data_IF_975326462552
#
_entry.id   IF_975326462552
#
_cell.length_a   1.000
_cell.length_b   1.000
_cell.length_c   1.000
_cell.angle_alpha   90.00
_cell.angle_beta   90.00
_cell.angle_gamma   90.00
#
_symmetry.space_group_name_H-M   'P 1'
#
loop_
_entity.id
_entity.type
_entity.pdbx_description
1 polymer ?
#
# COMPACT_ATOMS: atom_id res chain seq x y z
N UNK A 1 45.98 35.51 -51.30
CA UNK A 1 44.58 35.23 -51.38
C UNK A 1 44.13 33.73 -51.56
N UNK A 2 45.06 32.61 -51.48
CA UNK A 2 44.56 31.24 -51.56
C UNK A 2 44.99 30.72 -50.30
N UNK A 3 45.67 30.99 -49.41
CA UNK A 3 46.19 30.18 -48.03
C UNK A 3 45.51 30.73 -46.84
N UNK A 4 44.31 31.16 -46.77
CA UNK A 4 43.49 31.77 -45.61
C UNK A 4 42.41 30.74 -45.44
N UNK A 5 42.00 30.41 -46.86
CA UNK A 5 40.80 29.15 -46.68
C UNK A 5 40.94 27.79 -46.44
N UNK A 6 42.29 27.42 -46.35
CA UNK A 6 42.63 25.84 -45.96
C UNK A 6 42.43 25.47 -44.40
N UNK A 7 43.01 27.17 -43.63
CA UNK A 7 43.07 26.73 -42.09
C UNK A 7 41.77 26.97 -41.51
N UNK A 8 40.80 27.52 -42.37
CA UNK A 8 39.58 27.70 -41.56
C UNK A 8 38.40 25.97 -42.11
N UNK A 9 39.27 25.38 -42.88
CA UNK A 9 38.28 24.07 -42.97
C UNK A 9 39.00 22.88 -42.00
N UNK A 10 40.17 22.89 -41.15
CA UNK A 10 40.68 21.91 -40.56
C UNK A 10 40.50 22.23 -39.07
N UNK A 11 39.74 23.17 -38.54
CA UNK A 11 39.15 23.15 -37.39
C UNK A 11 37.91 23.20 -37.06
N UNK A 12 36.94 22.91 -37.90
CA UNK A 12 35.44 22.17 -37.96
C UNK A 12 35.38 20.78 -37.71
N UNK A 13 36.61 20.50 -37.75
CA UNK A 13 36.83 18.84 -37.95
C UNK A 13 37.13 18.17 -36.48
N UNK A 14 36.84 19.20 -35.34
CA UNK A 14 37.08 18.78 -33.77
C UNK A 14 36.20 18.53 -33.16
N UNK A 15 34.91 19.10 -33.70
CA UNK A 15 33.54 19.16 -32.38
C UNK A 15 32.77 17.97 -32.79
N UNK A 16 33.32 16.70 -33.31
CA UNK A 16 32.53 15.50 -33.55
C UNK A 16 32.62 14.19 -32.31
N UNK A 17 33.09 14.49 -30.94
CA UNK A 17 33.02 13.47 -30.15
C UNK A 17 32.67 13.80 -29.05
N UNK A 18 31.13 14.08 -28.94
CA UNK A 18 30.67 13.68 -27.68
C UNK A 18 29.41 12.95 -28.12
N UNK A 19 29.56 11.50 -28.18
CA UNK A 19 28.87 10.88 -27.71
C UNK A 19 28.76 10.29 -25.92
N UNK A 20 27.76 11.36 -25.59
CA UNK A 20 27.61 10.81 -24.34
C UNK A 20 27.10 9.20 -24.51
N UNK A 21 27.25 8.57 -24.27
CA UNK A 21 27.41 7.01 -23.76
C UNK A 21 25.97 7.11 -22.97
N UNK A 22 24.32 7.66 -23.46
CA UNK A 22 23.15 7.33 -22.72
C UNK A 22 23.16 5.97 -22.95
N UNK A 23 24.05 5.29 -22.14
CA UNK A 23 23.40 3.31 -21.85
C UNK A 23 21.92 4.02 -21.27
N UNK A 24 20.65 4.39 -21.98
CA UNK A 24 19.23 4.11 -21.45
C UNK A 24 19.53 2.62 -21.10
N UNK A 25 19.55 2.48 -20.09
CA UNK A 25 19.62 1.15 -19.62
C UNK A 25 18.48 0.61 -19.61
N UNK A 26 18.09 -0.12 -20.15
CA UNK A 26 17.20 -0.78 -20.64
C UNK A 26 16.06 -1.48 -19.30
N UNK A 27 15.70 -0.59 -18.13
CA UNK A 27 15.34 -1.09 -17.04
C UNK A 27 13.60 -1.76 -17.90
N UNK A 28 13.46 -2.81 -17.12
CA UNK A 28 11.96 -3.30 -17.04
C UNK A 28 11.20 -2.66 -16.08
N UNK A 29 10.47 -2.28 -15.93
CA UNK A 29 9.46 -1.17 -14.85
C UNK A 29 8.61 -2.48 -14.55
N UNK A 30 8.07 -2.52 -13.40
CA UNK A 30 7.31 -3.80 -12.84
C UNK A 30 6.38 -2.33 -11.93
N UNK A 31 5.30 -2.39 -12.36
CA UNK A 31 3.98 -1.87 -11.48
C UNK A 31 3.51 -2.79 -10.98
N UNK A 32 3.19 -2.25 -9.48
CA UNK A 32 2.88 -3.31 -7.87
C UNK A 32 1.37 -2.06 -7.80
N UNK A 33 0.30 -2.30 -8.10
CA UNK A 33 -0.51 -1.92 -7.07
C UNK A 33 -0.60 -2.62 -5.60
N UNK A 34 -0.79 -2.03 -4.61
CA UNK A 34 -0.68 -2.23 -3.49
C UNK A 34 -1.56 -1.78 -2.08
N UNK A 35 -2.00 -2.02 -1.81
CA UNK A 35 -2.39 -1.33 -0.63
C UNK A 35 -2.18 -0.26 0.71
N UNK A 36 -2.36 0.56 0.71
CA UNK A 36 -1.85 1.80 0.96
C UNK A 36 -0.69 1.77 2.39
N UNK A 37 -1.07 1.03 3.28
CA UNK A 37 -0.99 0.40 4.62
C UNK A 37 0.79 0.01 4.37
N UNK A 38 0.55 -0.27 3.01
CA UNK A 38 2.26 -0.84 2.83
C UNK A 38 3.03 -0.49 2.42
N UNK A 39 2.63 0.92 2.24
CA UNK A 39 3.92 2.19 1.27
C UNK A 39 5.25 1.75 1.98
N UNK A 40 5.03 2.22 3.14
CA UNK A 40 6.51 2.09 3.56
C UNK A 40 7.52 1.19 3.19
N UNK A 41 6.86 -0.19 3.71
CA UNK A 41 7.43 -1.77 3.97
C UNK A 41 7.74 -1.89 2.37
N UNK A 42 6.87 -1.57 1.32
CA UNK A 42 7.08 -2.10 0.56
C UNK A 42 8.26 -0.84 -0.75
N UNK A 43 8.42 -0.07 -0.51
CA UNK A 43 9.37 1.31 -0.78
C UNK A 43 10.58 0.62 -0.49
N UNK A 44 10.70 0.36 0.83
CA UNK A 44 12.06 -0.13 1.66
C UNK A 44 12.04 -1.75 0.57
N UNK A 45 11.66 -2.28 0.81
CA UNK A 45 11.47 -3.50 0.14
C UNK A 45 11.87 -4.31 -1.25
N UNK A 46 11.18 -2.95 -2.19
CA UNK A 46 11.44 -2.67 -3.30
C UNK A 46 12.83 -2.36 -3.98
N UNK A 47 12.96 -1.12 -3.04
CA UNK A 47 14.65 -0.36 -3.21
C UNK A 47 15.93 -1.64 -2.73
N UNK A 48 15.49 -2.61 -1.74
CA UNK A 48 16.43 -4.04 -1.78
C UNK A 48 16.58 -4.75 -3.03
N UNK A 49 15.53 -5.02 -3.60
CA UNK A 49 15.24 -5.86 -4.26
C UNK A 49 15.79 -5.16 -5.72
N UNK A 50 15.52 -4.14 -6.34
CA UNK A 50 16.32 -3.16 -7.21
C UNK A 50 17.74 -3.27 -6.95
N UNK A 51 18.66 -3.15 -5.83
CA UNK A 51 19.45 -3.17 -5.49
C UNK A 51 20.24 -4.46 -5.84
N UNK A 52 19.67 -5.64 -5.39
CA UNK A 52 19.90 -6.87 -6.05
C UNK A 52 20.06 -7.24 -7.94
N UNK A 53 19.13 -6.29 -8.39
CA UNK A 53 18.25 -6.59 -10.02
C UNK A 53 18.30 -5.11 -10.21
N UNK A 54 19.51 -4.48 -10.74
CA UNK A 54 19.88 -3.28 -11.83
C UNK A 54 19.05 -2.94 -12.70
N UNK A 55 18.65 -4.02 -13.75
CA UNK A 55 18.01 -4.17 -14.45
C UNK A 55 16.36 -3.98 -14.58
N UNK A 56 15.74 -3.49 -13.06
CA UNK A 56 14.31 -3.79 -12.14
C UNK A 56 13.99 -2.66 -12.14
N UNK A 57 12.84 -1.64 -12.64
CA UNK A 57 12.45 -0.36 -11.60
C UNK A 57 11.50 -0.66 -10.89
N UNK A 58 11.15 -0.83 -10.40
CA UNK A 58 9.48 -0.74 -9.12
C UNK A 58 8.87 0.49 -9.08
N UNK A 59 7.69 0.33 -9.57
CA UNK A 59 6.81 1.85 -9.55
C UNK A 59 5.49 1.03 -8.88
N UNK A 60 5.38 2.31 -7.69
CA UNK A 60 4.13 1.66 -6.81
C UNK A 60 2.43 2.39 -7.33
N UNK A 61 1.35 1.61 -7.13
CA UNK A 61 0.48 2.97 -7.10
C UNK A 61 -0.55 2.10 -5.56
N UNK A 62 -0.87 2.91 -4.81
CA UNK A 62 -1.36 2.82 -3.45
C UNK A 62 -2.22 3.44 -3.43
N UNK A 63 -3.20 2.60 -3.06
CA UNK A 63 -4.47 3.06 -2.61
C UNK A 63 -5.63 1.92 -2.19
N UNK A 64 -6.89 1.91 -1.85
CA UNK A 64 -8.00 1.20 -1.06
C UNK A 64 -7.66 0.06 -2.19
N UNK A 65 -8.12 -1.05 -1.61
CA UNK A 65 -7.23 -2.25 -2.00
C UNK A 65 -9.17 -2.33 -3.21
N UNK A 66 -9.66 -1.88 -2.50
CA UNK A 66 -10.78 -2.20 -3.57
C UNK A 66 -10.95 -1.76 -4.94
N UNK A 67 -10.15 -0.27 -4.21
CA UNK A 67 -10.38 0.41 -6.04
C UNK A 67 -9.60 -0.09 -6.96
N UNK A 68 -8.41 -0.68 -5.85
CA UNK A 68 -7.02 -0.88 -6.90
C UNK A 68 -7.50 -2.11 -7.57
N UNK A 69 -7.99 -3.37 -6.86
CA UNK A 69 -9.36 -4.49 -8.04
C UNK A 69 -9.74 -4.08 -9.26
N UNK A 70 -10.92 -3.08 -8.80
CA UNK A 70 -11.88 -2.46 -9.71
C UNK A 70 -11.03 -1.77 -10.82
N UNK A 71 -9.67 -1.10 -10.99
CA UNK A 71 -8.73 -0.57 -11.87
C UNK A 71 -7.63 -1.89 -12.25
N UNK A 72 -7.22 -3.30 -12.24
CA UNK A 72 -6.63 -4.02 -12.50
C UNK A 72 -8.18 -4.92 -13.46
N UNK A 73 -9.28 -4.72 -12.54
CA UNK A 73 -10.50 -5.55 -13.52
C UNK A 73 -11.18 -4.31 -14.57
N UNK A 74 -10.63 -3.36 -15.11
CA UNK A 74 -10.97 -2.67 -16.14
C UNK A 74 -9.69 -2.59 -16.76
N UNK A 75 -8.63 -3.23 -17.03
CA UNK A 75 -7.48 -3.36 -17.58
C UNK A 75 -6.21 -2.50 -17.52
N UNK A 76 -6.09 -1.90 -16.23
CA UNK A 76 -5.14 -1.28 -15.82
C UNK A 76 -3.74 -1.76 -16.23
N UNK A 77 -2.70 -1.50 -16.52
CA UNK A 77 -1.28 -2.16 -16.71
C UNK A 77 -0.86 -2.60 -15.24
N UNK A 78 -0.88 -3.85 -14.27
CA UNK A 78 -0.30 -4.12 -13.37
C UNK A 78 0.10 -5.09 -13.18
N UNK A 79 1.31 -5.67 -12.82
CA UNK A 79 2.09 -6.76 -12.58
C UNK A 79 2.47 -7.15 -11.49
N UNK A 80 1.86 -6.81 -10.72
CA UNK A 80 1.46 -7.44 -8.86
C UNK A 80 0.18 -6.53 -8.44
N UNK A 81 -0.52 -7.50 -7.55
CA UNK A 81 -1.59 -7.14 -6.72
C UNK A 81 -1.33 -7.45 -5.34
N UNK A 82 -1.27 -6.69 -4.45
CA UNK A 82 -1.06 -7.09 -3.14
C UNK A 82 -2.49 -6.29 -2.57
N UNK A 83 -3.05 -7.04 -1.69
CA UNK A 83 -4.28 -6.58 -1.29
C UNK A 83 -4.13 -6.46 0.05
N UNK A 84 -5.15 -5.61 0.75
CA UNK A 84 -5.09 -5.48 2.85
C UNK A 84 -6.53 -6.26 2.80
N UNK A 85 -7.16 -7.17 2.02
CA UNK A 85 -8.37 -7.76 2.62
C UNK A 85 -8.17 -9.04 1.66
N UNK A 86 -8.90 -10.46 1.98
CA UNK A 86 -9.63 -11.27 0.92
C UNK A 86 -10.47 -10.90 -0.17
N UNK A 87 -11.29 -10.72 0.41
CA UNK A 87 -12.19 -10.32 -0.65
C UNK A 87 -12.09 -9.77 -1.73
N UNK A 88 -11.38 -8.80 -1.93
CA UNK A 88 -10.56 -7.81 -2.88
C UNK A 88 -10.28 -8.60 -3.94
N UNK A 89 -9.19 -9.25 -3.00
CA UNK A 89 -8.17 -10.76 -4.13
C UNK A 89 -9.18 -11.32 -4.48
N UNK A 90 -10.18 -12.19 -3.44
CA UNK A 90 -10.77 -13.18 -4.02
C UNK A 90 -11.83 -12.72 -5.44
N UNK A 91 -11.90 -11.75 -5.56
CA UNK A 91 -12.85 -11.10 -6.76
C UNK A 91 -12.01 -11.32 -8.01
N UNK A 92 -10.36 -10.74 -8.17
CA UNK A 92 -9.66 -10.74 -8.96
C UNK A 92 -9.11 -12.31 -9.44
N UNK A 93 -9.33 -13.14 -8.49
CA UNK A 93 -8.60 -14.36 -8.63
C UNK A 93 -10.08 -15.53 -9.21
N UNK A 94 -11.32 -15.38 -8.64
CA UNK A 94 -12.13 -15.99 -9.52
C UNK A 94 -12.55 -15.45 -10.75
N UNK A 95 -11.84 -14.17 -11.36
CA UNK A 95 -12.06 -13.61 -12.62
C UNK A 95 -11.18 -14.13 -13.53
N UNK A 96 -10.71 -15.08 -12.91
CA UNK A 96 -9.04 -15.50 -13.35
C UNK A 96 -7.86 -14.13 -13.98
N UNK A 97 -8.28 -13.30 -13.24
CA UNK A 97 -7.03 -11.91 -13.57
C UNK A 97 -5.91 -11.84 -12.78
N UNK A 98 -5.25 -12.86 -11.97
CA UNK A 98 -4.32 -13.68 -11.32
C UNK A 98 -3.98 -14.68 -10.80
N UNK A 99 -2.65 -14.76 -11.62
CA UNK A 99 -2.28 -16.37 -11.74
C UNK A 99 -2.02 -17.27 -10.40
N UNK A 100 -2.99 -18.47 -10.58
CA UNK A 100 -3.48 -19.27 -9.65
C UNK A 100 -1.83 -19.51 -8.82
N UNK A 101 -1.06 -20.35 -9.50
CA UNK A 101 0.43 -20.92 -9.29
C UNK A 101 1.01 -19.75 -8.56
N UNK A 102 0.99 -18.43 -8.63
CA UNK A 102 1.42 -17.35 -8.09
C UNK A 102 0.73 -16.03 -7.09
N UNK A 103 0.32 -16.67 -6.44
CA UNK A 103 -1.22 -16.23 -5.79
C UNK A 103 -0.66 -16.62 -3.91
N UNK A 104 -0.65 -16.02 -3.14
CA UNK A 104 -0.42 -16.61 -1.60
C UNK A 104 -1.11 -15.36 -0.80
N UNK A 105 -1.14 -15.88 0.30
CA UNK A 105 -1.24 -15.24 1.55
C UNK A 105 -0.25 -15.13 2.02
N UNK A 106 0.21 -13.35 2.19
CA UNK A 106 1.63 -12.77 2.31
C UNK A 106 1.49 -12.37 3.98
N UNK A 107 0.68 -11.51 4.40
CA UNK A 107 1.28 -11.02 5.71
C UNK A 107 -0.56 -10.91 6.42
N UNK A 108 0.10 -10.86 7.60
CA UNK A 108 -1.51 -10.50 8.75
C UNK A 108 -1.06 -9.41 9.45
N UNK A 109 -2.20 -8.36 9.75
CA UNK A 109 -2.63 -7.02 10.35
C UNK A 109 -3.43 -7.42 12.01
N UNK A 110 -3.82 -6.25 12.66
CA UNK A 110 -4.19 -5.89 13.71
C UNK A 110 -5.25 -4.38 13.29
N UNK A 111 -6.49 -4.44 13.72
CA UNK A 111 -7.22 -3.28 13.69
C UNK A 111 -7.04 -2.42 14.93
N UNK A 112 -6.62 -1.31 15.09
CA UNK A 112 -7.19 -0.25 15.72
C UNK A 112 -7.39 1.12 16.19
N UNK A 113 -8.64 1.32 16.78
CA UNK A 113 -8.57 2.85 16.60
C UNK A 113 -7.31 3.38 17.38
N UNK A 114 -7.74 4.96 16.50
CA UNK A 114 -6.84 5.74 17.05
C UNK A 114 -7.12 7.32 17.01
N UNK A 115 -6.29 7.60 18.30
CA UNK A 115 -7.06 9.36 18.56
C UNK A 115 -5.67 10.36 18.61
N UNK A 116 -5.63 11.55 18.54
CA UNK A 116 -4.58 12.39 18.48
C UNK A 116 -3.56 12.06 19.92
N UNK A 117 -2.69 11.84 19.89
CA UNK A 117 -1.85 11.89 21.21
C UNK A 117 -2.45 12.05 22.75
N UNK A 118 -2.27 13.38 22.35
CA UNK A 118 -3.27 14.43 23.90
C UNK A 118 -4.28 13.96 23.60
N UNK A 119 -4.88 13.49 23.41
CA UNK A 119 -6.44 13.35 23.44
C UNK A 119 -6.86 12.26 25.27
N UNK A 120 -7.99 13.06 26.02
CA UNK A 120 -7.85 12.04 27.03
C UNK A 120 -9.83 11.69 26.74
N UNK A 121 -10.38 11.90 26.09
CA UNK A 121 -11.71 11.48 26.26
C UNK A 121 -12.13 10.11 25.37
N UNK A 122 -11.07 9.65 24.68
CA UNK A 122 -11.53 7.94 23.83
C UNK A 122 -10.47 7.55 24.65
N UNK A 123 -10.96 6.64 25.47
CA UNK A 123 -10.11 5.17 25.90
C UNK A 123 -11.02 3.96 25.83
N UNK A 124 -11.63 3.58 24.92
CA UNK A 124 -11.99 2.68 24.24
C UNK A 124 -12.77 3.01 22.87
N UNK A 125 -13.58 1.98 22.32
CA UNK A 125 -14.88 2.23 21.23
C UNK A 125 -15.61 2.84 21.83
N UNK A 126 -16.43 2.24 22.70
CA UNK A 126 -17.72 2.81 23.70
C UNK A 126 -17.45 4.48 23.46
N UNK A 127 -16.29 4.81 24.20
CA UNK A 127 -16.00 6.24 24.44
C UNK A 127 -16.46 7.16 23.19
N UNK A 128 -16.51 6.28 21.79
CA UNK A 128 -17.31 7.19 20.59
C UNK A 128 -18.39 7.83 21.11
N UNK A 129 -19.47 7.23 21.29
CA UNK A 129 -20.61 7.38 21.85
C UNK A 129 -20.55 9.06 22.60
N UNK A 130 -19.60 9.25 23.47
CA UNK A 130 -19.84 10.47 24.04
C UNK A 130 -19.97 12.00 23.02
N UNK A 131 -20.84 12.66 23.41
CA UNK A 131 -21.48 13.64 23.13
C UNK A 131 -20.12 14.62 22.66
N UNK A 132 -19.40 14.85 23.04
CA UNK A 132 -18.39 15.75 22.84
C UNK A 132 -16.90 15.54 21.46
N UNK A 133 -17.32 14.00 21.01
CA UNK A 133 -17.02 12.84 20.02
C UNK A 133 -17.52 13.01 18.88
N UNK A 134 -17.54 13.56 17.95
CA UNK A 134 -18.10 14.72 16.57
C UNK A 134 -18.09 13.50 15.53
N UNK A 135 -16.47 13.54 15.28
CA UNK A 135 -16.23 12.92 14.05
C UNK A 135 -15.12 11.59 13.96
N UNK A 136 -15.39 10.73 13.25
CA UNK A 136 -14.94 9.39 13.48
C UNK A 136 -14.58 8.94 12.07
N UNK A 137 -12.89 9.00 11.63
CA UNK A 137 -12.86 8.53 10.26
C UNK A 137 -12.94 7.02 9.60
N UNK A 138 -13.14 6.67 9.00
CA UNK A 138 -12.94 5.26 8.31
C UNK A 138 -12.68 5.10 6.95
N UNK A 139 -11.92 3.83 6.62
CA UNK A 139 -12.06 3.82 5.09
C UNK A 139 -13.38 3.40 4.42
N UNK A 140 -13.55 4.63 3.35
CA UNK A 140 -14.78 4.00 2.66
C UNK A 140 -15.34 2.60 2.90
N UNK A 141 -15.76 1.90 3.38
CA UNK A 141 -16.15 0.36 3.49
C UNK A 141 -16.29 -0.36 2.67
N UNK A 142 -16.93 -0.05 1.36
CA UNK A 142 -17.04 -0.67 0.22
C UNK A 142 -15.54 -1.23 -0.96
N UNK A 143 -14.93 0.14 -0.66
CA UNK A 143 -13.61 0.03 -0.96
C UNK A 143 -12.43 0.47 -0.63
N UNK A 144 -12.47 0.37 0.83
CA UNK A 144 -11.18 0.04 1.48
C UNK A 144 -11.03 -1.02 2.66
N UNK A 145 -10.44 -1.95 2.88
CA UNK A 145 -10.20 -2.83 3.71
C UNK A 145 -10.14 -2.46 5.25
N UNK A 146 -9.81 -1.43 5.75
CA UNK A 146 -9.73 -1.30 6.79
C UNK A 146 -11.00 -0.33 7.42
N UNK A 147 -11.73 0.17 6.72
CA UNK A 147 -12.79 0.62 6.78
C UNK A 147 -14.38 -0.31 6.91
N UNK A 148 -14.06 -1.67 5.83
CA UNK A 148 -14.65 -2.64 6.04
C UNK A 148 -14.72 -3.38 7.46
N UNK A 149 -13.44 -3.80 7.72
CA UNK A 149 -13.03 -4.36 9.14
C UNK A 149 -13.61 -2.96 10.66
N UNK A 150 -13.27 -1.88 10.05
CA UNK A 150 -13.70 -0.69 11.64
C UNK A 150 -15.09 -0.80 11.35
N UNK A 151 -16.17 -1.08 10.56
CA UNK A 151 -17.33 -1.57 10.42
C UNK A 151 -18.13 -2.48 11.41
N UNK A 152 -17.32 -3.32 10.31
CA UNK A 152 -17.32 -4.44 11.51
C UNK A 152 -17.03 -4.42 12.57
N UNK A 153 -16.12 -4.17 13.11
CA UNK A 153 -15.99 -4.17 14.99
C UNK A 153 -16.83 -3.19 15.30
N UNK A 154 -17.62 -2.20 14.81
CA UNK A 154 -18.28 -1.36 15.26
C UNK A 154 -19.83 -1.88 15.51
N UNK A 155 -20.17 -2.83 14.18
CA UNK A 155 -21.40 -3.57 14.61
C UNK A 155 -21.15 -4.66 15.81
N UNK A 156 -20.10 -5.02 15.64
CA UNK A 156 -20.26 -6.35 16.69
C UNK A 156 -19.98 -5.96 17.94
N UNK A 157 -19.39 -4.70 18.16
CA UNK A 157 -20.11 -3.80 19.13
C UNK A 157 -21.11 -3.41 19.84
N UNK A 158 -22.22 -2.92 18.42
CA UNK A 158 -23.26 -2.64 18.44
C UNK A 158 -23.38 -1.44 18.64
N UNK A 159 -22.14 -0.34 18.18
CA UNK A 159 -22.32 1.11 17.78
C UNK A 159 -22.64 1.38 16.64
N UNK A 160 -22.41 0.58 15.81
CA UNK A 160 -22.39 1.22 14.26
C UNK A 160 -23.87 2.37 13.77
N UNK A 161 -24.65 2.38 14.32
CA UNK A 161 -26.62 2.85 14.06
C UNK A 161 -26.04 4.27 15.22
N UNK A 162 -25.33 4.05 15.86
CA UNK A 162 -25.70 5.55 16.81
C UNK A 162 -24.23 6.24 16.64
N UNK A 163 -23.63 5.46 15.83
CA UNK A 163 -22.29 6.48 15.44
C UNK A 163 -22.01 6.82 13.95
N UNK A 164 -22.87 6.20 13.09
CA UNK A 164 -23.04 6.08 11.63
C UNK A 164 -23.09 7.77 11.20
N UNK A 165 -23.79 8.92 11.83
CA UNK A 165 -24.03 10.08 11.37
C UNK A 165 -22.54 10.78 11.97
N UNK A 166 -21.69 10.83 12.70
CA UNK A 166 -20.27 10.95 12.73
C UNK A 166 -19.28 10.40 12.00
N UNK A 167 -19.55 9.22 11.27
CA UNK A 167 -18.53 8.86 10.44
C UNK A 167 -18.18 9.89 9.04
N UNK A 168 -17.02 10.14 9.05
CA UNK A 168 -16.30 10.53 8.15
C UNK A 168 -15.67 9.80 6.75
N UNK A 169 -15.80 9.35 6.25
CA UNK A 169 -15.23 8.16 5.04
C UNK A 169 -13.87 8.74 4.27
N UNK A 170 -12.82 7.75 4.07
CA UNK A 170 -11.38 8.17 3.98
C UNK A 170 -11.34 7.39 2.49
N UNK A 171 -10.59 7.72 1.26
CA UNK A 171 -10.41 7.14 0.44
C UNK A 171 -9.05 5.88 0.82
N UNK A 172 -8.71 5.91 1.53
CA UNK A 172 -7.81 4.93 2.19
C UNK A 172 -7.14 4.95 3.54
N UNK A 173 -6.62 3.92 4.14
CA UNK A 173 -6.33 4.29 5.76
C UNK A 173 -5.38 5.17 6.19
N UNK A 174 -4.46 5.69 5.19
CA UNK A 174 -3.42 6.75 5.33
C UNK A 174 -4.52 7.91 5.12
N UNK A 175 -4.72 8.08 4.65
CA UNK A 175 -5.97 9.32 4.81
C UNK A 175 -6.97 9.14 6.47
N UNK A 176 -7.21 8.57 6.67
CA UNK A 176 -7.84 7.98 8.04
C UNK A 176 -6.67 8.65 9.18
N UNK A 177 -5.31 8.32 9.05
CA UNK A 177 -4.51 8.43 9.61
C UNK A 177 -4.11 9.78 9.79
N UNK A 178 -3.79 10.75 8.77
CA UNK A 178 -3.89 12.39 8.48
C UNK A 178 -4.65 12.77 8.62
N UNK A 179 -6.00 12.10 8.93
CA UNK A 179 -7.07 13.09 9.59
C UNK A 179 -6.95 13.47 10.86
N UNK A 180 -6.56 11.91 11.70
CA UNK A 180 -6.30 11.70 13.58
C UNK A 180 -5.25 12.83 13.28
N UNK A 181 -3.92 12.75 12.85
CA UNK A 181 -2.95 13.79 13.17
C UNK A 181 -3.07 15.06 12.80
N UNK A 182 -4.05 15.43 12.22
CA UNK A 182 -4.14 16.35 12.05
C UNK A 182 -4.98 17.44 12.42
N UNK A 183 -6.01 16.41 13.58
CA UNK A 183 -6.86 17.05 14.26
C UNK A 183 -8.50 17.17 13.36
N UNK A 184 -8.68 16.72 12.19
CA UNK A 184 -9.50 16.98 11.61
C UNK A 184 -10.79 16.20 11.87
N UNK A 185 -10.51 15.39 12.63
CA UNK A 185 -11.65 13.98 13.32
C UNK A 185 -10.55 13.60 14.61
N UNK A 186 -11.57 13.43 15.83
CA UNK A 186 -11.45 12.92 16.87
C UNK A 186 -10.76 11.56 16.90
N UNK A 187 -11.39 10.59 16.09
CA UNK A 187 -10.86 9.62 15.97
C UNK A 187 -10.85 8.78 14.40
N UNK A 188 -10.20 7.48 14.77
CA UNK A 188 -10.16 7.00 13.48
C UNK A 188 -9.35 5.26 13.59
N UNK A 189 -10.05 4.48 12.53
CA UNK A 189 -10.00 2.97 12.56
C UNK A 189 -8.57 3.11 11.45
N UNK A 190 -7.89 2.22 11.86
CA UNK A 190 -6.37 2.13 11.16
C UNK A 190 -5.78 0.34 11.55
N UNK A 191 -4.45 0.22 10.95
CA UNK A 191 -4.02 -0.71 10.80
C UNK A 191 -3.15 -0.71 12.11
N UNK A 192 -2.67 -1.46 12.98
CA UNK A 192 -1.70 -1.42 13.90
C UNK A 192 -0.70 -0.70 13.20
N UNK A 193 0.22 -1.46 11.92
CA UNK A 193 1.01 -0.96 11.34
C UNK A 193 1.80 0.46 10.94
N UNK A 194 -0.03 1.02 10.81
CA UNK A 194 0.09 2.47 9.90
C UNK A 194 0.20 3.44 11.50
N UNK A 195 -0.55 2.83 12.28
CA UNK A 195 -0.30 3.51 13.53
C UNK A 195 1.07 3.58 14.42
N UNK A 196 1.79 2.64 13.92
CA UNK A 196 3.24 2.52 14.46
C UNK A 196 4.15 3.21 14.18
N UNK A 197 3.91 3.96 12.49
CA UNK A 197 5.02 5.16 11.97
C UNK A 197 4.44 6.43 12.27
N UNK A 198 3.31 7.07 13.60
CA UNK A 198 3.07 8.30 13.50
C UNK A 198 3.32 8.41 14.89
N UNK A 199 3.69 9.49 15.07
CA UNK A 199 4.46 10.09 16.97
C UNK A 199 3.58 11.13 17.23
N UNK A 200 2.27 11.64 16.63
CA UNK A 200 0.81 12.26 17.17
C UNK A 200 -0.01 11.78 17.45
N UNK A 201 -0.31 10.07 17.29
CA UNK A 201 -1.80 9.61 17.32
C UNK A 201 -1.11 8.79 19.48
N UNK A 202 -2.20 8.46 19.54
CA UNK A 202 -2.07 7.13 20.56
C UNK A 202 -3.31 6.15 19.87
N UNK A 203 -2.58 5.06 19.74
CA UNK A 203 -3.58 3.72 19.86
C UNK A 203 -4.15 3.13 21.44
N UNK A 204 -5.54 2.75 20.82
CA UNK A 204 -6.67 2.03 21.54
C UNK A 204 -6.84 0.67 20.87
N UNK A 205 -6.35 -0.09 21.77
CA UNK A 205 -6.75 -1.75 21.78
C UNK A 205 -7.74 -1.85 21.44
N UNK A 206 -8.58 -2.60 20.68
CA UNK A 206 -9.43 -2.96 20.38
C UNK A 206 -9.48 -4.64 20.93
N UNK A 207 -9.82 -4.53 22.37
CA UNK A 207 -10.11 -5.86 23.20
C UNK A 207 -11.16 -6.12 23.44
N UNK A 208 -11.35 -7.82 23.43
CA UNK A 208 -11.88 -8.73 23.61
C UNK A 208 -12.44 -9.79 22.55
N UNK A 209 -13.34 -9.93 22.04
CA UNK A 209 -13.87 -11.00 21.14
C UNK A 209 -13.66 -10.78 19.75
N UNK A 210 -13.43 -11.65 18.94
CA UNK A 210 -13.16 -11.34 17.49
C UNK A 210 -13.93 -10.23 17.18
N UNK A 211 -13.67 -9.30 16.45
CA UNK A 211 -14.53 -8.18 16.31
C UNK A 211 -15.21 -7.96 14.43
N UNK A 212 -13.97 -8.41 14.06
CA UNK A 212 -13.63 -8.81 12.76
C UNK A 212 -13.12 -9.87 12.07
N UNK A 213 -13.17 -9.95 10.67
CA UNK A 213 -12.48 -11.15 9.90
C UNK A 213 -10.98 -10.98 10.23
N UNK A 214 -10.42 -12.17 9.92
CA UNK A 214 -9.10 -11.59 10.42
C UNK A 214 -8.28 -11.05 8.82
N UNK A 215 -7.60 -10.05 9.51
CA UNK A 215 -6.34 -9.04 8.22
C UNK A 215 -5.41 -10.35 7.86
N UNK A 216 -5.77 -10.37 6.35
CA UNK A 216 -4.99 -11.09 5.62
C UNK A 216 -4.72 -10.25 5.02
N UNK A 217 -3.43 -10.26 4.11
CA UNK A 217 -2.56 -9.61 2.88
C UNK A 217 -1.80 -10.35 1.80
N UNK A 218 -2.96 -11.05 0.74
CA UNK A 218 -2.33 -11.68 -0.01
C UNK A 218 -1.79 -11.19 -1.16
N UNK A 219 -0.89 -11.57 -2.04
CA UNK A 219 -0.39 -10.92 -3.03
C UNK A 219 0.08 -11.89 -4.24
N UNK A 220 -0.58 -11.51 -4.98
CA UNK A 220 -0.55 -12.59 -6.68
C UNK A 220 -0.02 -11.34 -7.98
N UNK A 221 0.40 -12.17 -8.78
CA UNK A 221 1.01 -11.83 -10.10
C UNK A 221 -0.43 -11.71 -10.98
N UNK A 222 -0.87 -10.31 -11.68
CA UNK A 222 -1.69 -10.48 -12.62
C UNK A 222 -1.66 -10.87 -13.62
N UNK A 223 -2.25 -11.59 -14.02
CA UNK A 223 -2.51 -12.57 -15.25
C UNK A 223 -2.27 -12.22 -16.63
N UNK A 224 -2.42 -10.25 -17.00
CA UNK A 224 -2.17 -9.40 -18.19
C UNK A 224 -0.85 -8.74 -18.28
N UNK A 225 -0.12 -9.20 -17.15
CA UNK A 225 1.28 -8.74 -17.31
C UNK A 225 2.42 -9.15 -18.43
N UNK A 226 2.52 -7.80 -18.67
CA UNK A 226 3.65 -8.42 -20.11
C UNK A 226 5.16 -8.77 -19.89
N UNK A 227 5.40 -8.51 -18.16
CA UNK A 227 6.53 -8.40 -17.64
C UNK A 227 6.64 -10.27 -16.28
N UNK A 228 5.82 -11.32 -17.11
CA UNK A 228 5.58 -12.48 -16.01
C UNK A 228 6.77 -12.56 -15.57
N UNK A 229 7.55 -13.03 -16.07
CA UNK A 229 9.32 -13.83 -15.27
C UNK A 229 9.68 -12.90 -14.56
N UNK A 230 9.98 -11.62 -14.57
CA UNK A 230 10.32 -10.32 -13.43
C UNK A 230 9.13 -10.61 -12.10
N UNK A 231 8.33 -10.52 -12.78
CA UNK A 231 6.93 -10.47 -12.09
C UNK A 231 6.59 -11.41 -10.94
N UNK A 232 7.14 -12.91 -11.03
CA UNK A 232 7.09 -13.93 -10.20
C UNK A 232 8.68 -13.95 -9.68
N UNK A 233 9.47 -13.32 -9.81
CA UNK A 233 11.20 -13.47 -9.53
C UNK A 233 11.08 -12.30 -7.90
N UNK A 234 10.18 -11.04 -8.47
CA UNK A 234 9.75 -10.28 -7.27
C UNK A 234 8.38 -10.46 -6.46
N UNK A 235 7.85 -11.27 -6.84
CA UNK A 235 6.47 -12.64 -5.79
C UNK A 235 7.31 -13.48 -5.03
N UNK A 236 8.24 -13.70 -5.63
CA UNK A 236 9.25 -14.67 -4.97
C UNK A 236 10.69 -14.33 -3.73
N UNK A 237 10.75 -13.18 -4.48
CA UNK A 237 11.44 -12.27 -3.57
C UNK A 237 10.81 -12.06 -2.29
N UNK A 238 9.69 -11.36 -2.41
CA UNK A 238 8.77 -10.83 -1.01
C UNK A 238 8.09 -12.03 -0.39
N UNK A 239 8.77 -13.25 -0.57
CA UNK A 239 8.00 -14.38 0.33
C UNK A 239 9.55 -14.91 1.15
N UNK A 240 10.43 -14.49 0.18
CA UNK A 240 11.89 -14.32 1.25
C UNK A 240 12.53 -14.24 2.17
N UNK A 241 13.43 -14.55 2.83
CA UNK A 241 13.39 -13.96 4.58
C UNK A 241 13.90 -12.83 4.70
N UNK A 242 14.43 -12.17 3.37
CA UNK A 242 14.94 -10.43 3.71
C UNK A 242 13.82 -9.64 3.47
N UNK A 243 13.01 -10.17 2.65
CA UNK A 243 11.52 -9.24 2.38
C UNK A 243 10.97 -9.03 3.98
N UNK A 244 10.85 -11.23 4.18
CA UNK A 244 9.95 -10.73 6.01
C UNK A 244 10.67 -10.60 6.49
N UNK A 245 11.96 -10.17 7.07
CA UNK A 245 12.64 -8.96 7.97
C UNK A 245 12.21 -7.84 7.70
N UNK A 246 11.83 -7.18 6.98
CA UNK A 246 11.49 -5.64 6.75
C UNK A 246 10.52 -5.40 6.82
N UNK A 247 8.96 -6.70 6.49
CA UNK A 247 7.74 -6.67 6.56
C UNK A 247 7.37 -6.68 8.54
N UNK A 248 8.83 -7.82 8.98
CA UNK A 248 8.43 -7.62 10.47
C UNK A 248 8.85 -6.17 11.04
N UNK A 249 10.17 -5.74 11.00
CA UNK A 249 10.55 -4.17 11.17
C UNK A 249 9.50 -3.40 10.90
N UNK A 250 8.42 -3.27 10.30
CA UNK A 250 7.48 -2.74 10.28
C UNK A 250 5.84 -2.47 11.26
N UNK A 251 6.13 -4.10 11.54
CA UNK A 251 5.01 -4.82 12.28
C UNK A 251 4.17 -5.60 11.81
N UNK A 252 4.36 -5.63 10.59
CA UNK A 252 3.01 -6.87 9.72
C UNK A 252 3.97 -8.31 10.58
N UNK A 253 3.04 -9.38 10.38
CA UNK A 253 3.22 -10.58 10.93
C UNK A 253 3.07 -11.59 9.38
N UNK A 254 4.05 -12.89 9.64
CA UNK A 254 3.73 -13.60 8.31
C UNK A 254 2.76 -14.56 8.70
N UNK A 255 2.12 -14.73 6.89
CA UNK A 255 1.05 -15.81 7.12
C UNK A 255 1.12 -16.82 6.33
N UNK A 256 2.20 -16.95 6.08
CA UNK A 256 3.09 -18.10 5.18
C UNK A 256 2.94 -19.17 6.82
N UNK A 257 2.71 -20.53 6.35
CA UNK A 257 2.66 -21.78 7.18
C UNK A 257 3.44 -22.27 6.08
#
# INVERSE_FOLDING_TARGET
>A
MKKIHIILFTALALFISGCADDRATNQTELTISAAASLREVMEETGQLYMKQNPGIKIVYNFGGSGSLAQQISQGAPVDLFISAAEDKFDYLYSKKLLHQEHSVRLLRNELVLITQKDSKDIMSAESLTNDNIERIAIGTPESVPAGMYGKQALLSLQLWDELEEKIIPAKDVRQVLSYVETGNVDAGFVYKTDALISDKIRIIPLNGKVLHDPIVYPVGVVAGTEHLSESIDFFDFLKGQEAMKVFKKYGFKAALE
#
